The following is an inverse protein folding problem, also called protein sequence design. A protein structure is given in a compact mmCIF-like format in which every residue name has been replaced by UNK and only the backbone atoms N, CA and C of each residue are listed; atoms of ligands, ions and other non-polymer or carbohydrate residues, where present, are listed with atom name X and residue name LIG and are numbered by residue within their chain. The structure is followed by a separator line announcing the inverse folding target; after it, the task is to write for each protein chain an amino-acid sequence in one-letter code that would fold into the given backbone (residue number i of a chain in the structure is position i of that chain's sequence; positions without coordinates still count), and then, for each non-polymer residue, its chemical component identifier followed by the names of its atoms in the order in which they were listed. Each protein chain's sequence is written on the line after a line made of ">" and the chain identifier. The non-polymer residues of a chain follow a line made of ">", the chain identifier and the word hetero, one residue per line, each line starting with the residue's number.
data_IF_638833883292
#
_entry.id   IF_638833883292
#
_cell.length_a   1.000
_cell.length_b   1.000
_cell.length_c   1.000
_cell.angle_alpha   90.00
_cell.angle_beta   90.00
_cell.angle_gamma   90.00
#
_symmetry.space_group_name_H-M   'P 1'
#
loop_
_entity.id
_entity.type
_entity.pdbx_description
1 polymer ?
#
# COMPACT_ATOMS: atom_id res chain seq x y z
N UNK A 1 14.14 17.65 11.53
CA UNK A 1 15.34 16.97 11.03
C UNK A 1 16.02 17.40 9.54
N UNK A 2 16.82 17.07 9.40
CA UNK A 2 17.21 17.50 7.80
C UNK A 2 18.56 17.33 7.13
N UNK A 3 18.99 15.93 7.83
CA UNK A 3 19.97 15.02 7.54
C UNK A 3 19.63 14.28 6.56
N UNK A 4 20.25 13.87 5.21
CA UNK A 4 19.54 12.98 4.38
C UNK A 4 19.83 11.67 5.45
N UNK A 5 19.37 10.79 4.67
CA UNK A 5 19.48 9.06 4.84
C UNK A 5 19.30 8.28 4.25
N UNK A 6 20.46 7.18 4.25
CA UNK A 6 20.05 5.93 3.02
C UNK A 6 18.79 5.39 3.63
N UNK A 7 18.17 5.45 2.36
CA UNK A 7 16.73 4.93 2.79
C UNK A 7 16.81 3.18 3.33
N UNK A 8 17.77 2.54 2.68
CA UNK A 8 18.06 1.04 3.42
C UNK A 8 18.37 1.12 4.37
N UNK A 9 19.34 2.16 5.30
CA UNK A 9 19.37 2.27 6.77
C UNK A 9 18.50 2.66 7.94
N UNK A 10 16.74 2.85 6.88
CA UNK A 10 15.97 3.17 7.81
C UNK A 10 15.28 1.27 7.97
N UNK A 11 15.11 1.15 8.96
CA UNK A 11 14.41 -0.20 9.61
C UNK A 11 13.48 -0.29 9.12
N UNK A 12 13.20 -1.48 8.34
CA UNK A 12 11.85 -2.22 7.52
C UNK A 12 11.22 -2.64 8.97
N UNK A 13 9.86 -2.80 8.37
CA UNK A 13 8.49 -3.52 9.16
C UNK A 13 8.43 -4.51 8.08
N UNK A 14 8.30 -6.05 8.83
CA UNK A 14 7.66 -6.80 7.89
C UNK A 14 6.06 -7.37 8.88
N UNK A 15 5.31 -6.05 9.56
CA UNK A 15 4.37 -6.89 10.30
C UNK A 15 3.27 -6.36 9.13
N UNK A 16 2.12 -7.15 9.19
CA UNK A 16 1.05 -7.30 8.46
C UNK A 16 -0.44 -7.44 9.30
N UNK A 17 -1.09 -5.83 8.90
CA UNK A 17 -2.02 -5.50 9.68
C UNK A 17 -3.27 -6.47 9.49
N UNK A 18 -3.58 -7.04 8.45
CA UNK A 18 -4.60 -7.64 7.63
C UNK A 18 -4.88 -8.61 8.76
N UNK A 19 -6.00 -8.92 8.82
CA UNK A 19 -6.53 -10.44 10.07
C UNK A 19 -6.79 -11.38 8.48
N UNK A 20 -6.61 -12.49 9.49
CA UNK A 20 -6.62 -13.67 8.64
C UNK A 20 -8.30 -13.89 8.12
N UNK A 21 -8.38 -14.29 6.59
CA UNK A 21 -7.87 -15.13 5.93
C UNK A 21 -6.56 -13.90 4.84
N UNK A 22 -7.01 -12.76 5.06
CA UNK A 22 -6.47 -12.36 4.27
C UNK A 22 -4.33 -11.88 4.55
N UNK A 23 -4.11 -11.98 5.51
CA UNK A 23 -2.54 -11.98 6.08
C UNK A 23 -1.88 -13.48 4.96
N UNK A 24 -2.64 -14.40 5.58
CA UNK A 24 -1.96 -15.10 4.31
C UNK A 24 -1.45 -14.92 3.15
N UNK A 25 -2.44 -14.25 2.40
CA UNK A 25 -2.76 -13.91 1.15
C UNK A 25 -1.46 -13.11 0.54
N UNK A 26 -0.82 -12.20 1.30
CA UNK A 26 -0.29 -11.14 0.99
C UNK A 26 1.40 -11.72 0.60
N UNK A 27 1.30 -12.97 1.51
CA UNK A 27 3.09 -13.08 1.18
C UNK A 27 4.00 -12.34 1.90
N UNK A 28 5.21 -12.23 1.76
CA UNK A 28 6.29 -11.48 2.55
C UNK A 28 6.50 -10.38 1.56
N UNK A 29 6.84 -9.28 2.75
CA UNK A 29 6.98 -8.21 2.20
C UNK A 29 7.81 -7.01 3.34
N UNK A 30 7.97 -5.99 2.88
CA UNK A 30 8.73 -5.18 4.15
C UNK A 30 8.75 -3.85 3.70
N UNK A 31 7.98 -3.23 4.68
CA UNK A 31 7.77 -1.71 4.24
C UNK A 31 8.62 -1.01 5.34
N UNK A 32 9.52 0.60 4.23
CA UNK A 32 10.22 1.46 5.40
C UNK A 32 9.72 2.67 5.62
N UNK A 33 9.09 3.27 6.53
CA UNK A 33 7.90 4.69 6.71
C UNK A 33 9.53 5.78 6.94
N UNK A 34 9.70 5.92 5.13
CA UNK A 34 11.01 6.94 5.07
C UNK A 34 10.30 8.19 5.33
N UNK A 35 9.38 8.85 5.07
CA UNK A 35 8.55 9.83 5.61
C UNK A 35 8.48 9.89 7.26
N UNK A 36 8.20 9.03 8.35
CA UNK A 36 7.91 9.19 9.10
C UNK A 36 9.35 9.50 9.83
N UNK A 37 10.81 8.66 9.11
CA UNK A 37 12.27 8.63 9.59
C UNK A 37 12.56 10.71 9.53
N UNK A 38 11.81 11.58 9.08
CA UNK A 38 11.84 12.95 8.97
C UNK A 38 10.48 13.50 10.10
N UNK A 39 9.63 12.59 10.27
CA UNK A 39 8.50 13.22 11.16
C UNK A 39 7.45 14.27 10.25
N UNK A 40 7.41 13.72 9.00
CA UNK A 40 6.63 13.97 7.90
C UNK A 40 4.99 14.13 8.38
N UNK A 41 4.19 14.80 8.44
CA UNK A 41 2.56 13.99 9.09
C UNK A 41 1.51 14.67 7.32
N UNK A 42 1.78 15.15 7.14
CA UNK A 42 0.76 15.25 5.47
C UNK A 42 0.32 14.14 4.71
N UNK A 43 1.40 13.58 4.61
CA UNK A 43 1.67 12.36 3.41
C UNK A 43 2.59 11.18 4.15
N UNK A 44 2.46 10.35 3.96
CA UNK A 44 3.15 8.31 4.09
C UNK A 44 4.38 8.54 2.89
N UNK A 45 5.94 8.89 3.56
CA UNK A 45 6.28 8.06 1.51
C UNK A 45 6.89 6.87 2.35
N UNK A 46 6.71 5.31 1.47
CA UNK A 46 6.95 4.33 2.20
C UNK A 46 7.93 4.15 0.81
N UNK A 47 8.99 3.12 1.04
CA UNK A 47 9.42 2.26 0.92
C UNK A 47 9.76 0.30 0.69
N UNK A 48 8.66 0.34 -0.27
CA UNK A 48 8.17 -1.56 -0.28
C UNK A 48 9.25 -2.43 -0.85
N UNK A 49 9.09 -3.67 -0.41
CA UNK A 49 10.31 -4.71 -1.17
C UNK A 49 9.07 -5.69 -0.90
N UNK A 50 8.91 -6.38 -2.05
CA UNK A 50 7.59 -7.55 -2.15
C UNK A 50 8.48 -8.67 -2.48
N UNK A 51 8.66 -9.79 -2.02
CA UNK A 51 9.31 -11.30 -1.85
C UNK A 51 8.38 -11.87 -3.51
N UNK A 52 9.07 -12.92 -4.19
CA UNK A 52 8.62 -13.45 -4.72
C UNK A 52 7.22 -14.13 -4.33
N UNK A 53 6.19 -14.10 -5.29
CA UNK A 53 4.60 -14.26 -5.08
C UNK A 53 3.82 -13.22 -4.20
N UNK A 54 4.59 -12.16 -3.42
CA UNK A 54 3.98 -11.25 -2.29
C UNK A 54 2.74 -10.22 -3.22
N UNK A 55 2.55 -9.54 -2.45
CA UNK A 55 0.94 -8.81 -3.01
C UNK A 55 1.03 -7.34 -1.47
N UNK A 56 0.95 -6.12 -2.61
CA UNK A 56 1.25 -5.17 -1.73
C UNK A 56 -0.06 -4.88 -0.63
N UNK A 57 -1.15 -5.14 -1.45
CA UNK A 57 -2.16 -5.32 -0.26
C UNK A 57 -3.45 -6.13 -1.03
N UNK A 58 -4.32 -6.39 -0.39
CA UNK A 58 -5.93 -6.44 -0.87
C UNK A 58 -6.44 -5.74 -1.76
N UNK A 59 -7.00 -5.60 -3.16
CA UNK A 59 -6.91 -4.99 -4.53
C UNK A 59 -8.29 -3.93 -3.70
N UNK A 60 -7.99 -2.58 -3.75
CA UNK A 60 -8.66 -1.76 -2.70
C UNK A 60 -8.53 0.22 -3.84
N UNK A 61 -9.68 0.30 -3.35
CA UNK A 61 -9.44 1.84 -3.62
C UNK A 61 -9.49 2.76 -2.03
N UNK A 62 -9.27 4.20 -2.77
CA UNK A 62 -9.31 5.55 -1.23
C UNK A 62 -10.20 6.35 -1.50
N UNK A 63 -11.61 6.73 -0.60
CA UNK A 63 -12.34 7.38 -0.61
C UNK A 63 -11.68 8.78 -0.26
N UNK A 64 -10.47 9.32 0.28
CA UNK A 64 -9.79 10.56 0.56
C UNK A 64 -8.69 10.76 0.53
N UNK A 65 -7.77 9.79 0.05
CA UNK A 65 -6.29 9.85 0.14
C UNK A 65 -6.16 9.62 -1.31
N UNK A 66 -5.72 10.38 -2.10
CA UNK A 66 -4.43 10.54 -3.34
C UNK A 66 -4.01 9.01 -2.67
N UNK A 67 -2.90 8.31 -3.60
CA UNK A 67 -1.76 7.67 -3.51
C UNK A 67 -1.12 7.94 -4.86
N UNK A 68 0.14 7.34 -4.81
CA UNK A 68 1.08 7.63 -6.19
C UNK A 68 2.19 6.46 -5.69
N UNK A 69 2.80 5.78 -7.00
CA UNK A 69 3.55 5.14 -6.84
C UNK A 69 4.82 5.14 -8.17
N UNK A 70 6.23 4.49 -7.78
CA UNK A 70 6.91 4.64 -8.53
C UNK A 70 7.74 3.20 -8.41
N UNK A 71 8.21 2.31 -9.59
CA UNK A 71 8.71 1.43 -9.57
C UNK A 71 10.14 1.81 -9.48
N UNK A 72 11.12 1.22 -8.55
CA UNK A 72 13.06 1.38 -8.30
C UNK A 72 13.00 0.20 -8.93
N UNK A 73 12.76 -1.06 -9.30
CA UNK A 73 13.44 -2.51 -9.68
C UNK A 73 12.86 -3.34 -9.70
N UNK A 74 13.11 -4.47 -10.14
CA UNK A 74 12.07 -5.76 -10.27
C UNK A 74 10.98 -5.53 -11.40
N UNK A 75 10.35 -6.90 -11.46
CA UNK A 75 8.80 -6.83 -12.16
C UNK A 75 7.72 -6.84 -11.45
N UNK A 76 6.63 -6.01 -11.49
CA UNK A 76 5.49 -6.07 -10.92
C UNK A 76 4.14 -5.48 -11.71
N UNK A 77 3.63 -6.70 -11.11
CA UNK A 77 1.83 -6.68 -11.91
C UNK A 77 0.53 -5.86 -10.70
N UNK A 78 0.70 -5.13 -12.11
CA UNK A 78 -0.56 -4.26 -11.66
C UNK A 78 -2.15 -5.10 -11.61
N UNK A 79 -2.48 -5.16 -10.56
CA UNK A 79 -4.11 -5.73 -11.73
C UNK A 79 -5.10 -4.55 -10.54
N UNK A 80 -6.02 -4.00 -11.79
CA UNK A 80 -6.97 -2.81 -11.84
C UNK A 80 -8.22 -3.03 -12.39
N UNK A 81 -9.62 -2.36 -12.42
CA UNK A 81 -10.41 -2.83 -12.91
C UNK A 81 -9.88 -3.05 -14.51
N UNK A 82 -8.97 -2.09 -14.98
CA UNK A 82 -8.57 -2.34 -16.48
C UNK A 82 -8.26 -3.41 -16.80
N UNK A 83 -7.93 -4.35 -15.85
CA UNK A 83 -7.04 -5.72 -15.93
C UNK A 83 -5.42 -5.50 -15.61
N UNK A 84 -4.80 -6.52 -16.07
CA UNK A 84 -3.80 -6.32 -15.38
C UNK A 84 -2.83 -5.90 -16.35
N UNK A 85 -1.36 -5.22 -16.00
CA UNK A 85 -0.24 -4.00 -16.12
C UNK A 85 1.08 -4.71 -15.39
N UNK A 86 2.06 -5.39 -16.23
CA UNK A 86 3.65 -5.27 -16.18
C UNK A 86 4.28 -4.21 -15.95
N UNK A 87 4.45 -4.26 -14.51
CA UNK A 87 5.54 -2.65 -14.27
C UNK A 87 6.57 -3.06 -13.97
N UNK A 88 7.96 -1.96 -14.79
CA UNK A 88 9.37 -2.03 -14.74
C UNK A 88 9.79 -0.61 -13.73
N UNK A 89 11.00 -1.14 -13.40
CA UNK A 89 11.48 0.33 -13.20
C UNK A 89 11.69 1.25 -13.85
N UNK A 90 11.29 2.86 -12.87
CA UNK A 90 11.21 4.23 -13.88
C UNK A 90 9.73 4.36 -14.44
N UNK A 91 8.56 3.55 -14.21
CA UNK A 91 7.38 3.41 -14.63
C UNK A 91 6.69 3.90 -12.72
N UNK A 92 5.38 4.60 -13.52
CA UNK A 92 4.86 5.33 -12.01
C UNK A 92 3.20 5.36 -12.63
N UNK A 93 2.81 5.57 -11.28
CA UNK A 93 1.21 5.47 -11.51
C UNK A 93 0.53 6.30 -10.55
N UNK A 94 -0.83 6.92 -10.49
CA UNK A 94 -1.36 7.52 -9.55
C UNK A 94 -2.98 6.89 -9.39
N UNK A 95 -3.69 7.54 -8.55
CA UNK A 95 -4.50 6.22 -7.87
C UNK A 95 -5.42 7.88 -7.39
N UNK A 96 -6.30 8.64 -7.96
CA UNK A 96 -7.06 9.79 -7.51
C UNK A 96 -8.27 9.20 -6.07
N UNK A 97 -8.37 9.66 -5.11
CA UNK A 97 -8.90 9.49 -4.06
C UNK A 97 -10.47 9.52 -4.94
N UNK A 98 -11.23 8.46 -4.73
CA UNK A 98 -12.93 8.19 -5.04
C UNK A 98 -13.04 7.86 -6.52
N UNK A 99 -12.15 7.72 -7.13
CA UNK A 99 -11.80 6.72 -7.77
C UNK A 99 -11.72 5.16 -8.13
N UNK A 100 -13.06 4.74 -8.11
CA UNK A 100 -13.15 3.67 -7.84
C UNK A 100 -12.92 2.45 -8.36
N UNK A 101 -11.49 2.52 -8.69
CA UNK A 101 -10.94 1.70 -9.66
C UNK A 101 -9.95 1.03 -8.87
N UNK A 102 -10.42 -0.53 -7.80
CA UNK A 102 -9.40 -1.07 -6.76
C UNK A 102 -8.24 -1.66 -7.28
N UNK A 103 -7.40 -1.26 -7.12
CA UNK A 103 -5.82 -1.93 -7.45
C UNK A 103 -5.37 -2.39 -6.24
N UNK A 104 -3.86 -3.06 -6.87
CA UNK A 104 -3.04 -3.99 -5.96
C UNK A 104 -2.13 -4.02 -6.87
N UNK A 105 -0.50 -4.38 -6.41
CA UNK A 105 0.58 -4.99 -7.13
C UNK A 105 0.81 -6.88 -6.80
N UNK A 106 1.06 -7.09 -7.39
CA UNK A 106 1.68 -8.82 -6.56
C UNK A 106 2.79 -8.72 -7.61
N UNK A 107 4.02 -9.36 -6.80
CA UNK A 107 5.43 -10.06 -7.58
C UNK A 107 5.07 -11.05 -7.54
N UNK A 108 5.54 -11.15 -9.66
CA UNK A 108 5.24 -12.78 -9.58
C UNK A 108 6.59 -13.41 -10.40
N UNK A 109 7.64 -12.43 -9.87
CA UNK A 109 9.02 -13.10 -10.63
C UNK A 109 9.34 -14.01 -9.57
N UNK A 110 10.26 -14.18 -9.90
CA UNK A 110 11.55 -14.76 -8.69
C UNK A 110 12.29 -14.33 -8.08
N UNK A 111 12.07 -12.96 -8.32
CA UNK A 111 13.38 -11.83 -7.58
C UNK A 111 12.84 -10.66 -6.83
N UNK A 112 13.00 -10.27 -5.42
CA UNK A 112 12.78 -8.99 -5.07
C UNK A 112 12.06 -8.04 -6.08
N UNK A 113 10.84 -7.27 -5.89
CA UNK A 113 10.63 -6.04 -6.78
C UNK A 113 10.39 -5.07 -5.44
N UNK A 114 10.63 -3.83 -6.07
CA UNK A 114 10.96 -2.67 -4.60
C UNK A 114 9.98 -1.50 -5.96
N UNK A 115 9.34 -0.87 -4.67
CA UNK A 115 8.51 0.20 -5.50
C UNK A 115 7.95 1.73 -4.50
N UNK A 116 8.55 2.80 -4.58
CA UNK A 116 8.33 3.54 -3.47
C UNK A 116 6.17 4.05 -4.24
N UNK A 117 5.89 4.38 -2.62
CA UNK A 117 4.81 4.08 -2.10
C UNK A 117 4.29 5.77 -1.69
N UNK A 118 3.39 6.64 -2.27
CA UNK A 118 3.16 7.96 -1.75
C UNK A 118 1.75 8.29 -1.02
N UNK A 119 1.72 8.43 0.00
CA UNK A 119 -0.27 8.25 0.17
C UNK A 119 -0.68 9.89 1.16
N UNK A 120 -1.76 10.24 1.03
CA UNK A 120 -2.18 11.00 1.43
C UNK A 120 -2.34 11.11 2.83
N UNK A 121 -1.96 11.54 4.12
CA UNK A 121 -2.71 11.70 5.63
C UNK A 121 -4.06 12.29 5.99
N UNK A 122 -4.84 11.29 5.80
CA UNK A 122 -6.51 12.26 5.93
C UNK A 122 -7.21 11.64 6.78
N UNK A 123 -7.97 12.36 7.61
CA UNK A 123 -8.50 11.34 8.93
C UNK A 123 -10.21 11.16 7.88
N UNK A 124 -10.52 10.07 8.25
CA UNK A 124 -12.02 9.29 7.68
C UNK A 124 -11.97 9.26 6.73
N UNK A 125 -11.11 8.75 6.00
CA UNK A 125 -10.41 8.32 4.75
C UNK A 125 -10.57 6.84 5.28
N UNK A 126 -11.27 6.07 4.16
CA UNK A 126 -11.91 4.83 4.13
C UNK A 126 -11.15 4.30 2.79
N UNK A 127 -10.87 2.74 3.09
CA UNK A 127 -9.93 1.59 1.70
C UNK A 127 -11.05 0.65 1.60
N UNK A 128 -11.66 0.71 0.66
CA UNK A 128 -12.52 -0.54 0.29
C UNK A 128 -11.93 -1.45 -0.89
N UNK A 129 -12.56 -2.53 -0.31
CA UNK A 129 -12.07 -4.00 -1.40
C UNK A 129 -13.00 -4.37 -1.68
N UNK A 130 -13.21 -4.14 -3.38
CA UNK A 130 -14.05 -4.48 -4.06
C UNK A 130 -14.09 -6.24 -3.73
N UNK A 131 -13.57 -7.27 -3.59
CA UNK A 131 -13.49 -8.44 -3.88
C UNK A 131 -13.71 -8.79 -2.65
N UNK A 132 -13.51 -8.54 -1.54
CA UNK A 132 -13.74 -9.02 -0.14
C UNK A 132 -14.98 -8.13 0.69
N UNK A 133 -15.72 -9.22 1.71
CA UNK A 133 -16.34 -8.20 2.55
C UNK A 133 -15.41 -7.62 3.70
N UNK A 134 -14.71 -6.69 3.68
CA UNK A 134 -13.42 -6.01 4.45
C UNK A 134 -13.56 -4.58 3.59
N UNK A 135 -13.31 -3.97 4.80
CA UNK A 135 -12.89 -2.45 4.92
C UNK A 135 -11.79 -1.94 5.66
N UNK A 136 -11.11 -0.94 5.42
CA UNK A 136 -10.37 -0.27 6.67
C UNK A 136 -11.11 1.39 6.85
N UNK A 137 -11.22 1.57 8.01
CA UNK A 137 -11.65 2.91 8.24
C UNK A 137 -10.65 3.81 9.21
N UNK A 138 -10.41 4.72 8.79
CA UNK A 138 -9.40 5.76 9.56
C UNK A 138 -10.49 6.71 10.35
N UNK A 139 -10.32 6.39 11.87
CA UNK A 139 -10.85 6.82 12.64
C UNK A 139 -10.70 8.49 12.71
N UNK A 140 -11.48 9.29 13.25
CA UNK A 140 -11.13 10.94 13.82
C UNK A 140 -9.65 10.55 14.34
N UNK A 141 -9.28 9.94 15.15
CA UNK A 141 -7.70 9.65 15.77
C UNK A 141 -6.74 9.29 14.93
N UNK A 142 -7.14 9.02 14.11
CA UNK A 142 -5.54 9.02 12.86
C UNK A 142 -5.78 7.52 12.66
N UNK A 143 -6.23 6.27 13.99
CA UNK A 143 -6.57 4.83 14.09
C UNK A 143 -6.71 4.39 12.55
N UNK A 144 -6.73 3.46 12.00
CA UNK A 144 -6.94 2.40 11.27
C UNK A 144 -7.69 1.40 12.21
N UNK A 145 -8.94 0.68 12.05
CA UNK A 145 -10.00 0.12 12.21
C UNK A 145 -10.61 -1.10 11.06
N UNK A 146 -10.36 -2.24 11.10
CA UNK A 146 -10.87 -3.20 10.02
C UNK A 146 -12.82 -3.37 11.00
N UNK A 147 -12.84 -3.05 9.43
CA UNK A 147 -14.62 -3.23 9.42
C UNK A 147 -15.28 -4.20 8.21
N UNK A 148 -16.59 -4.91 8.32
CA UNK A 148 -16.71 -5.18 6.94
C UNK A 148 -17.95 -4.31 6.33
N UNK A 149 -18.48 -4.61 5.22
CA UNK A 149 -18.61 -3.60 4.36
C UNK A 149 -20.43 -2.49 4.65
N UNK A 150 -20.84 -3.95 5.85
CA UNK A 150 -21.86 -3.32 6.37
C UNK A 150 -21.61 -2.47 8.00
N UNK A 151 -20.44 -2.15 8.40
CA UNK A 151 -19.88 -1.13 9.62
C UNK A 151 -19.34 -2.49 10.88
N UNK A 152 -20.00 -3.40 10.21
CA UNK A 152 -19.75 -4.51 11.86
C UNK A 152 -18.14 -4.36 11.71
N UNK A 153 -18.20 -4.65 12.93
CA UNK A 153 -16.51 -5.58 13.12
C UNK A 153 -15.75 -6.30 12.65
N UNK A 154 -14.35 -6.34 11.99
CA UNK A 154 -14.10 -7.64 10.70
C UNK A 154 -13.87 -8.69 11.90
#
# INVERSE_FOLDING_TARGET
>A
MTKAKQALSIKGDTFNPFPEPFKSRLGQSECRSLGDSFGLTQFGVNLEVLEPNAQSALRHWHTRSDEFLYVLGGELCLVSDDGEQTLFAGMCIGFPARVENGHHLINRSSEQSKFIVIGSRVAKDEAHYPDDDFKWVVESSGEWTPSRKNGTPY
#
